data_IF_037761937244
#
_entry.id   IF_037761937244
#
_cell.length_a   1.000
_cell.length_b   1.000
_cell.length_c   1.000
_cell.angle_alpha   90.00
_cell.angle_beta   90.00
_cell.angle_gamma   90.00
#
_symmetry.space_group_name_H-M   'P 1'
#
loop_
_entity.id
_entity.type
_entity.pdbx_description
1 polymer ?
#
# COMPACT_ATOMS: atom_id res chain seq x y z
N UNK A 1 -14.66 -31.15 -6.94
CA UNK A 1 -13.34 -31.53 -6.78
C UNK A 1 -13.20 -30.32 -5.36
N UNK A 2 -13.26 -30.53 -4.11
CA UNK A 2 -13.45 -29.48 -3.41
C UNK A 2 -11.61 -29.40 -3.52
N UNK A 3 -11.12 -28.27 -3.36
CA UNK A 3 -9.25 -27.99 -3.56
C UNK A 3 -9.24 -27.62 -2.09
N UNK A 4 -8.22 -28.07 -1.57
CA UNK A 4 -7.72 -27.77 -0.45
C UNK A 4 -7.43 -26.42 0.12
N UNK A 5 -7.38 -25.83 1.20
CA UNK A 5 -7.32 -24.72 1.51
C UNK A 5 -5.51 -24.94 1.37
N UNK A 6 -4.92 -25.41 1.18
CA UNK A 6 -3.25 -25.69 1.26
C UNK A 6 -2.66 -25.98 -0.52
N UNK A 7 -4.16 -25.25 -1.45
CA UNK A 7 -3.66 -25.55 -3.08
C UNK A 7 -3.13 -24.34 -3.28
N UNK A 8 -1.82 -24.14 -3.63
CA UNK A 8 -1.21 -22.81 -4.28
C UNK A 8 -2.03 -21.96 -5.37
N UNK A 9 -2.90 -22.75 -6.03
CA UNK A 9 -3.34 -22.24 -7.17
C UNK A 9 -4.70 -21.36 -6.39
N UNK A 10 -5.59 -22.09 -5.31
CA UNK A 10 -6.62 -21.49 -4.54
C UNK A 10 -5.98 -20.27 -4.01
N UNK A 11 -4.70 -20.04 -3.27
CA UNK A 11 -4.16 -19.39 -2.31
C UNK A 11 -3.57 -18.06 -3.24
N UNK A 12 -2.95 -18.33 -4.50
CA UNK A 12 -2.92 -17.13 -5.23
C UNK A 12 -4.10 -16.78 -5.65
N UNK A 13 -5.41 -16.98 -6.09
CA UNK A 13 -6.80 -16.16 -6.15
C UNK A 13 -7.25 -15.94 -5.01
N UNK A 14 -6.82 -16.09 -3.91
CA UNK A 14 -7.38 -15.71 -2.88
C UNK A 14 -6.54 -14.22 -2.33
N UNK A 15 -5.01 -14.22 -2.77
CA UNK A 15 -4.05 -12.86 -2.83
C UNK A 15 -4.50 -11.92 -3.98
N UNK A 16 -4.95 -12.75 -4.82
CA UNK A 16 -5.27 -11.32 -6.20
C UNK A 16 -6.79 -10.79 -5.70
N UNK A 17 -7.58 -11.63 -5.21
CA UNK A 17 -8.85 -10.98 -4.85
C UNK A 17 -8.59 -10.17 -4.01
N UNK A 18 -7.76 -10.20 -2.87
CA UNK A 18 -7.45 -9.00 -2.14
C UNK A 18 -7.06 -7.73 -2.52
N UNK A 19 -5.96 -7.91 -3.17
CA UNK A 19 -5.65 -6.87 -4.28
C UNK A 19 -6.81 -5.83 -4.90
N UNK A 20 -7.39 -6.80 -5.88
CA UNK A 20 -8.47 -6.29 -6.66
C UNK A 20 -9.59 -5.87 -5.41
N UNK A 21 -9.83 -6.04 -4.41
CA UNK A 21 -10.57 -5.19 -3.68
C UNK A 21 -10.35 -3.65 -3.23
N UNK A 22 -8.65 -3.98 -2.99
CA UNK A 22 -8.14 -2.20 -3.05
C UNK A 22 -7.81 -1.77 -3.79
N UNK A 23 -7.61 -2.28 -5.31
CA UNK A 23 -7.38 -1.53 -6.47
C UNK A 23 -9.03 -1.29 -7.10
N UNK A 24 -9.35 0.17 -8.23
CA UNK A 24 -8.40 1.15 -7.94
C UNK A 24 -8.07 2.44 -6.80
N UNK A 25 -9.32 2.17 -6.07
CA UNK A 25 -9.34 3.21 -5.10
C UNK A 25 -8.81 3.13 -4.37
N UNK A 26 -7.72 2.59 -3.84
CA UNK A 26 -6.14 2.48 -2.87
C UNK A 26 -5.33 3.57 -3.73
N UNK A 27 -5.65 4.07 -4.57
CA UNK A 27 -4.17 4.63 -5.69
C UNK A 27 -4.59 6.04 -5.29
N UNK A 28 -3.69 7.13 -4.43
CA UNK A 28 -4.24 7.94 -4.28
C UNK A 28 -3.27 9.14 -5.74
N UNK A 29 -4.49 9.59 -6.54
CA UNK A 29 -3.84 10.36 -7.48
C UNK A 29 -4.53 12.47 -7.07
N UNK A 30 -4.54 12.55 -5.80
CA UNK A 30 -4.54 13.90 -5.21
C UNK A 30 -3.17 14.14 -4.82
N UNK A 31 -2.77 13.55 -3.47
CA UNK A 31 -1.29 13.62 -2.94
C UNK A 31 -0.21 12.66 -3.30
N UNK A 32 -0.85 11.43 -4.50
CA UNK A 32 0.41 10.42 -4.63
C UNK A 32 0.14 9.22 -3.58
N UNK A 33 0.91 8.12 -3.92
CA UNK A 33 0.86 7.13 -2.55
C UNK A 33 -0.23 6.38 -2.65
N UNK A 34 -0.69 6.26 -1.77
CA UNK A 34 -1.67 5.24 -1.54
C UNK A 34 -2.80 5.68 -0.31
N UNK A 35 -4.35 5.80 -0.54
CA UNK A 35 -5.40 5.12 0.75
C UNK A 35 -5.52 4.32 1.12
N UNK A 36 -5.53 4.10 2.51
CA UNK A 36 -5.43 3.06 3.25
C UNK A 36 -6.82 3.22 4.07
N UNK A 37 -7.59 4.04 4.68
CA UNK A 37 -8.69 4.57 5.16
C UNK A 37 -9.95 3.88 4.25
N UNK A 38 -10.28 2.68 3.72
CA UNK A 38 -11.46 2.36 2.89
C UNK A 38 -12.11 1.75 4.07
N UNK A 39 -13.78 1.40 3.66
CA UNK A 39 -14.46 0.88 4.31
C UNK A 39 -14.63 -0.51 4.02
N UNK A 40 -14.96 -1.36 4.83
CA UNK A 40 -14.48 -2.73 4.01
C UNK A 40 -15.71 -3.82 3.33
N UNK A 41 -16.70 -2.44 3.37
CA UNK A 41 -18.21 -3.72 3.27
C UNK A 41 -18.30 -2.75 1.49
N UNK A 42 -17.79 -1.71 1.77
CA UNK A 42 -18.18 -0.39 0.52
C UNK A 42 -16.86 0.35 -0.40
N UNK A 43 -15.83 -0.09 -0.11
CA UNK A 43 -14.85 0.49 -0.51
C UNK A 43 -14.94 2.14 -0.08
N UNK A 44 -15.44 2.77 0.67
CA UNK A 44 -15.85 4.20 0.34
C UNK A 44 -14.72 4.47 1.23
N UNK A 45 -13.49 5.65 0.61
CA UNK A 45 -12.49 6.48 0.81
C UNK A 45 -13.42 7.02 1.92
N UNK A 46 -12.71 7.28 3.02
CA UNK A 46 -13.67 8.18 4.56
C UNK A 46 -12.51 9.03 4.69
N UNK A 47 -11.35 8.96 5.10
CA UNK A 47 -9.93 9.57 5.07
C UNK A 47 -9.11 9.54 3.70
N UNK A 48 -8.58 10.62 2.41
CA UNK A 48 -7.76 10.63 1.47
C UNK A 48 -6.29 11.41 2.07
N UNK A 49 -6.55 12.09 2.82
CA UNK A 49 -5.63 12.94 3.43
C UNK A 49 -4.36 12.07 4.04
N UNK A 50 -4.82 11.38 5.54
CA UNK A 50 -3.66 10.65 5.92
C UNK A 50 -3.08 9.71 5.73
N UNK A 51 -1.89 9.73 5.69
CA UNK A 51 -0.72 8.78 4.88
C UNK A 51 0.48 8.22 6.10
N UNK A 52 -0.12 7.06 6.65
CA UNK A 52 0.93 6.16 7.81
C UNK A 52 2.04 5.50 6.97
N UNK A 53 3.15 5.48 7.52
CA UNK A 53 4.58 5.13 6.93
C UNK A 53 4.41 3.14 6.84
N UNK A 54 3.53 2.69 7.60
CA UNK A 54 3.33 1.44 7.82
C UNK A 54 2.31 0.62 6.95
N UNK A 55 1.75 1.72 6.44
CA UNK A 55 0.05 1.29 5.50
C UNK A 55 0.86 1.65 3.57
N UNK A 56 1.66 2.99 3.91
CA UNK A 56 2.41 2.99 2.33
C UNK A 56 3.32 1.37 2.34
N UNK A 57 3.91 0.63 3.15
CA UNK A 57 5.07 0.28 3.01
C UNK A 57 4.61 -1.50 3.03
N UNK A 58 3.32 -1.45 3.86
CA UNK A 58 2.63 -2.89 3.24
C UNK A 58 1.57 -3.03 1.99
N UNK A 59 0.98 -2.06 1.12
CA UNK A 59 1.10 -1.79 0.07
C UNK A 59 1.67 -2.07 -0.95
N UNK A 60 2.67 -1.40 -0.86
CA UNK A 60 4.23 -1.35 -1.64
C UNK A 60 4.61 -2.91 -1.80
N UNK A 61 4.73 -3.70 -1.01
CA UNK A 61 4.92 -4.93 -0.43
C UNK A 61 3.57 -5.69 -1.30
N UNK A 62 2.54 -5.73 -0.61
CA UNK A 62 1.23 -6.47 -1.54
C UNK A 62 1.18 -6.66 -3.02
N UNK A 63 1.05 -5.12 -2.95
CA UNK A 63 1.57 -4.84 -4.92
C UNK A 63 2.55 -5.83 -5.23
N UNK A 64 4.11 -5.37 -5.07
CA UNK A 64 5.37 -6.08 -5.15
C UNK A 64 5.24 -7.08 -5.10
N UNK A 65 4.37 -7.83 -4.10
CA UNK A 65 4.22 -9.69 -4.55
C UNK A 65 3.02 -9.77 -5.18
N UNK A 66 1.99 -9.35 -5.91
CA UNK A 66 1.17 -9.40 -7.20
C UNK A 66 1.94 -9.57 -8.11
N UNK A 67 2.64 -8.91 -8.03
CA UNK A 67 3.59 -8.42 -9.55
C UNK A 67 4.46 -9.43 -9.73
N UNK A 68 5.08 -9.79 -8.84
CA UNK A 68 6.36 -10.88 -8.58
C UNK A 68 5.56 -13.02 -9.03
N UNK A 69 4.17 -12.64 -8.87
CA UNK A 69 3.30 -13.51 -8.82
C UNK A 69 2.91 -13.96 -9.89
N UNK A 70 2.89 -13.42 -10.76
CA UNK A 70 2.51 -12.98 -12.34
C UNK A 70 0.69 -12.59 -11.93
N UNK A 71 0.47 -11.59 -10.89
CA UNK A 71 -0.34 -11.21 -10.90
C UNK A 71 -1.06 -10.01 -12.09
N UNK A 72 -2.50 -9.70 -11.45
CA UNK A 72 -2.90 -8.23 -12.74
C UNK A 72 -1.75 -7.45 -12.74
N UNK A 73 -1.75 -6.81 -14.45
CA UNK A 73 -0.82 -6.30 -15.20
C UNK A 73 -0.58 -4.81 -14.11
N UNK A 74 -1.81 -4.31 -13.29
CA UNK A 74 -1.67 -3.13 -12.64
C UNK A 74 -0.58 -3.28 -10.94
N UNK A 75 -0.01 -4.40 -10.98
CA UNK A 75 0.20 -4.63 -9.28
C UNK A 75 1.86 -3.76 -9.75
N UNK A 76 2.48 -4.44 -10.79
CA UNK A 76 4.17 -3.75 -11.15
C UNK A 76 3.68 -2.14 -10.82
N UNK A 77 3.36 -1.41 -11.61
CA UNK A 77 2.60 0.53 -11.93
C UNK A 77 2.17 0.81 -10.02
N UNK A 78 1.20 0.12 -9.74
CA UNK A 78 0.78 0.23 -8.11
C UNK A 78 2.08 -0.02 -7.39
N UNK A 79 3.17 -0.62 -7.58
CA UNK A 79 4.08 -1.23 -5.92
C UNK A 79 5.06 0.09 -6.42
N UNK A 80 5.39 0.38 -7.73
CA UNK A 80 6.53 1.30 -8.13
C UNK A 80 5.89 2.90 -7.67
N UNK A 81 4.63 2.87 -7.72
CA UNK A 81 4.08 4.62 -6.80
C UNK A 81 4.22 4.55 -5.65
N UNK A 82 4.33 3.10 -4.88
CA UNK A 82 4.26 3.68 -3.43
C UNK A 82 5.34 3.49 -3.67
N UNK A 83 6.80 2.93 -4.29
CA UNK A 83 8.64 3.05 -3.36
C UNK A 83 8.55 4.75 -3.99
N UNK A 84 8.27 4.87 -5.04
CA UNK A 84 8.34 6.62 -5.18
C UNK A 84 7.63 7.24 -4.40
N UNK A 85 6.80 7.33 -3.85
CA UNK A 85 5.98 8.18 -2.87
C UNK A 85 6.94 7.74 -1.41
N UNK A 86 7.29 6.59 -1.11
CA UNK A 86 8.49 6.41 0.03
C UNK A 86 9.46 7.13 -0.04
N UNK A 87 10.07 7.20 -1.11
CA UNK A 87 11.26 8.09 -1.19
C UNK A 87 11.71 9.39 -1.21
N UNK A 88 10.15 10.00 -2.09
CA UNK A 88 10.09 11.15 -2.36
C UNK A 88 9.12 12.14 -1.17
N UNK A 89 8.35 11.36 -0.28
CA UNK A 89 7.41 12.10 0.51
C UNK A 89 7.85 11.39 1.87
N UNK A 90 7.83 10.28 2.34
CA UNK A 90 8.37 9.90 3.49
C UNK A 90 9.75 10.22 4.02
N UNK A 91 10.25 9.93 3.13
CA UNK A 91 11.94 10.30 3.38
C UNK A 91 12.24 11.61 4.33
N UNK A 92 12.62 11.45 5.12
CA UNK A 92 13.06 12.75 5.48
C UNK A 92 14.89 12.84 5.60
N UNK A 93 15.55 13.80 4.34
CA UNK A 93 16.84 13.72 4.09
C UNK A 93 17.64 14.12 5.29
N UNK A 94 16.90 15.35 6.15
CA UNK A 94 17.72 15.97 7.15
C UNK A 94 17.90 15.34 8.57
N UNK A 95 16.82 14.13 8.66
CA UNK A 95 16.79 13.14 9.70
C UNK A 95 17.31 11.56 9.04
N UNK A 96 17.56 11.80 7.79
CA UNK A 96 17.94 10.02 7.53
C UNK A 96 16.87 9.15 7.78
N UNK A 97 15.74 9.34 7.56
CA UNK A 97 14.92 8.30 7.91
C UNK A 97 13.12 8.47 7.43
N UNK A 98 12.16 7.75 7.46
CA UNK A 98 10.96 8.10 7.36
C UNK A 98 9.69 8.64 7.96
N UNK A 99 9.60 9.60 8.15
CA UNK A 99 8.51 10.07 8.79
C UNK A 99 7.10 9.20 8.96
N UNK A 100 6.50 9.27 10.05
CA UNK A 100 5.57 7.80 10.35
C UNK A 100 4.19 8.12 10.14
N UNK A 101 3.78 9.47 9.85
CA UNK A 101 2.25 9.84 9.78
C UNK A 101 2.30 11.46 9.02
N UNK A 102 2.11 11.55 7.79
CA UNK A 102 1.32 12.30 6.81
C UNK A 102 0.38 13.07 6.94
N UNK A 103 -0.35 14.34 6.57
CA UNK A 103 -1.46 14.39 6.36
C UNK A 103 -1.05 15.45 4.26
N UNK A 104 -1.63 14.31 4.06
CA UNK A 104 -1.54 14.38 2.17
C UNK A 104 0.04 14.08 1.95
N UNK A 105 0.91 15.58 1.95
CA UNK A 105 2.34 15.30 1.94
C UNK A 105 3.14 16.01 2.95
N UNK A 106 2.58 16.14 4.03
CA UNK A 106 2.86 17.15 5.38
C UNK A 106 3.25 15.98 6.11
N UNK A 107 4.62 16.17 6.52
CA UNK A 107 4.79 15.35 8.17
C UNK A 107 4.41 15.92 9.32
N UNK A 108 3.32 15.03 10.24
CA UNK A 108 2.49 15.47 11.31
C UNK A 108 3.12 14.55 12.33
N UNK A 109 3.38 13.60 12.08
CA UNK A 109 4.18 13.10 13.10
C UNK A 109 5.97 12.04 12.30
N UNK A 110 7.10 12.66 13.19
CA UNK A 110 8.42 12.29 12.56
C UNK A 110 8.80 11.49 13.64
N UNK A 111 8.42 10.84 14.20
CA UNK A 111 9.06 9.94 15.22
C UNK A 111 9.29 8.73 14.64
N UNK A 112 11.12 8.16 14.97
CA UNK A 112 11.49 7.20 14.17
C UNK A 112 11.58 6.34 15.09
N UNK A 113 9.98 5.02 14.64
CA UNK A 113 9.98 4.22 14.95
C UNK A 113 10.58 2.97 14.49
N UNK A 114 11.35 1.91 15.24
CA UNK A 114 12.16 1.25 14.65
C UNK A 114 10.96 -0.26 13.63
N UNK A 115 10.01 -0.30 14.30
CA UNK A 115 8.99 -1.24 13.73
C UNK A 115 9.30 -0.52 11.95
N UNK A 116 9.22 0.94 11.77
CA UNK A 116 9.33 1.18 10.07
C UNK A 116 9.92 1.14 9.76
N UNK A 117 11.51 1.20 10.47
CA UNK A 117 12.70 1.45 10.05
C UNK A 117 13.84 0.20 9.63
#
# INVERSE_FOLDING_TARGET
>A
MVHSDRDPAVLRRRLFRVLDFYYPAILDDVFGGYVAQLDERTGHVYDGATKHLVATARAVHNFGLGARLDGPVWCRPAAERGVTFLNAVHWDDAREGFDWVLEGRTAVDRTRHCYGH
#
